data_IF_353679937273
#
_entry.id   IF_353679937273
#
_cell.length_a   1.000
_cell.length_b   1.000
_cell.length_c   1.000
_cell.angle_alpha   90.00
_cell.angle_beta   90.00
_cell.angle_gamma   90.00
#
_symmetry.space_group_name_H-M   'P 1'
#
loop_
_entity.id
_entity.type
_entity.pdbx_description
1 polymer ?
#
# COMPACT_ATOMS: atom_id res chain seq x y z
N UNK A 1 -9.60 -1.40 -11.84
CA UNK A 1 -7.62 -0.56 -11.09
C UNK A 1 -7.88 -0.57 -9.51
N UNK A 2 -7.20 -0.60 -9.09
CA UNK A 2 -6.75 -0.20 -7.08
C UNK A 2 -7.22 1.40 -7.44
N UNK A 3 -7.93 1.70 -6.32
CA UNK A 3 -8.11 2.89 -5.91
C UNK A 3 -7.57 3.36 -4.64
N UNK A 4 -6.84 2.63 -3.55
CA UNK A 4 -6.33 3.33 -2.85
C UNK A 4 -4.99 2.12 -2.35
N UNK A 5 -4.34 2.23 -1.42
CA UNK A 5 -3.14 1.56 -0.38
C UNK A 5 -3.53 1.97 1.19
N UNK A 6 -3.92 1.28 1.64
CA UNK A 6 -3.79 2.33 3.38
C UNK A 6 -2.64 0.70 4.12
N UNK A 7 -2.02 1.70 5.12
CA UNK A 7 -1.11 0.75 6.25
C UNK A 7 -1.64 1.09 7.66
N UNK A 8 -1.84 0.43 8.22
CA UNK A 8 -2.46 0.61 9.24
C UNK A 8 -1.20 -0.25 10.45
N UNK A 9 -1.14 0.63 11.72
CA UNK A 9 -0.86 -0.47 12.82
C UNK A 9 -1.70 -0.14 13.94
N UNK A 10 -2.07 -1.19 14.33
CA UNK A 10 -2.98 -1.70 15.66
C UNK A 10 -4.26 -0.81 15.51
N UNK A 11 -5.26 -0.26 14.77
CA UNK A 11 -6.18 0.28 13.99
C UNK A 11 -5.65 1.32 13.52
N UNK A 12 -5.12 2.20 13.61
CA UNK A 12 -4.24 3.01 13.18
C UNK A 12 -4.01 3.55 11.98
N UNK A 13 -4.55 4.42 10.83
CA UNK A 13 -3.86 4.79 10.05
C UNK A 13 -2.40 5.53 9.71
N UNK A 14 -1.24 4.61 9.40
CA UNK A 14 0.10 5.46 9.26
C UNK A 14 0.55 5.89 7.95
N UNK A 15 -0.26 5.35 6.54
CA UNK A 15 -0.01 5.47 5.81
C UNK A 15 -1.57 5.33 4.98
N UNK A 16 -1.22 6.18 4.02
CA UNK A 16 -2.71 6.38 3.17
C UNK A 16 -2.17 6.93 1.44
N UNK A 17 -2.60 6.10 0.23
CA UNK A 17 -2.73 6.89 -1.09
C UNK A 17 -3.42 6.70 -1.91
N UNK A 18 -4.41 7.56 -2.08
CA UNK A 18 -5.31 7.46 -3.16
C UNK A 18 -4.92 7.91 -4.68
N UNK A 19 -5.38 6.41 -5.38
CA UNK A 19 -5.52 6.63 -6.88
C UNK A 19 -6.40 7.40 -7.65
N UNK A 20 -7.61 7.51 -6.87
CA UNK A 20 -9.11 8.16 -7.56
C UNK A 20 -9.34 9.48 -6.48
N UNK A 21 -9.66 10.27 -7.31
CA UNK A 21 -9.96 11.73 -6.75
C UNK A 21 -11.45 11.26 -5.87
N UNK A 22 -10.95 11.43 -4.45
CA UNK A 22 -12.27 11.88 -3.60
C UNK A 22 -12.09 13.03 -2.47
N UNK A 23 -12.97 13.44 -2.36
CA UNK A 23 -12.60 14.60 -1.34
C UNK A 23 -12.44 14.04 0.37
N UNK A 24 -11.80 15.42 0.44
CA UNK A 24 -10.96 14.62 2.20
C UNK A 24 -11.90 14.80 2.86
N UNK A 25 -12.89 14.95 3.05
CA UNK A 25 -13.89 14.49 4.09
C UNK A 25 -14.37 12.88 4.22
N UNK A 26 -14.39 12.73 3.20
CA UNK A 26 -14.58 11.13 2.65
C UNK A 26 -13.59 10.14 3.19
N UNK A 27 -12.32 10.44 3.31
CA UNK A 27 -10.84 9.67 3.12
C UNK A 27 -11.22 9.39 4.82
N UNK A 28 -11.44 9.84 5.74
CA UNK A 28 -11.34 9.39 7.13
C UNK A 28 -12.46 8.58 7.42
N UNK A 29 -13.55 8.66 7.03
CA UNK A 29 -14.79 7.65 7.60
C UNK A 29 -14.25 6.17 6.46
N UNK A 30 -13.97 6.02 5.29
CA UNK A 30 -13.69 5.23 4.53
C UNK A 30 -12.20 4.32 5.00
N UNK A 31 -11.31 4.85 5.57
CA UNK A 31 -10.18 4.29 6.50
C UNK A 31 -10.62 3.72 7.54
N UNK A 32 -11.44 4.32 8.68
CA UNK A 32 -12.16 4.00 9.66
C UNK A 32 -12.48 2.69 9.84
N UNK A 33 -13.57 2.55 8.30
CA UNK A 33 -14.78 1.66 8.05
C UNK A 33 -14.16 0.50 7.50
N UNK A 34 -12.72 0.86 6.88
CA UNK A 34 -11.88 -0.12 6.00
C UNK A 34 -11.18 -0.98 7.48
N UNK A 35 -10.37 -0.10 8.11
CA UNK A 35 -9.47 -0.85 8.81
C UNK A 35 -10.50 -1.70 10.15
N UNK A 36 -12.04 -0.87 10.49
CA UNK A 36 -12.31 -2.14 11.39
C UNK A 36 -12.68 -3.10 10.94
N UNK A 37 -13.47 -3.72 9.47
CA UNK A 37 -13.80 -4.63 8.99
C UNK A 37 -12.41 -5.00 9.00
N UNK A 38 -11.31 -4.73 8.27
CA UNK A 38 -10.44 -6.11 8.09
C UNK A 38 -9.55 -6.24 9.17
N UNK A 39 -9.88 -6.06 10.42
CA UNK A 39 -9.28 -6.07 11.71
C UNK A 39 -10.13 -6.91 12.68
N UNK A 40 -11.67 -6.69 11.98
CA UNK A 40 -12.43 -8.17 12.55
C UNK A 40 -12.02 -9.36 12.07
N UNK A 41 -11.27 -9.70 10.83
CA UNK A 41 -11.31 -11.00 10.08
C UNK A 41 -9.91 -11.54 11.00
N UNK A 42 -10.01 -12.61 11.15
CA UNK A 42 -9.18 -13.64 11.38
C UNK A 42 -7.99 -13.86 10.81
N UNK A 43 -6.74 -13.48 11.47
CA UNK A 43 -5.36 -13.51 10.67
C UNK A 43 -5.19 -14.35 9.56
N UNK A 44 -5.76 -15.56 10.03
CA UNK A 44 -5.61 -16.94 9.35
C UNK A 44 -6.79 -17.08 8.42
N UNK A 45 -7.83 -16.16 8.64
CA UNK A 45 -8.98 -16.75 7.42
C UNK A 45 -8.55 -15.67 6.15
N UNK A 46 -9.85 -15.26 4.98
CA UNK A 46 -9.42 -15.01 4.22
C UNK A 46 -9.05 -13.54 3.99
N UNK A 47 -8.02 -13.53 3.20
CA UNK A 47 -7.23 -12.11 2.57
C UNK A 47 -8.66 -10.94 2.04
N UNK A 48 -9.47 -11.59 1.21
CA UNK A 48 -10.09 -10.80 0.57
C UNK A 48 -11.50 -10.93 1.40
N UNK A 49 -11.99 -9.15 1.03
CA UNK A 49 -13.32 -9.13 1.94
C UNK A 49 -14.07 -8.21 0.40
N UNK A 50 -15.12 -8.34 0.79
CA UNK A 50 -16.30 -7.55 0.15
C UNK A 50 -16.40 -6.42 0.45
N UNK A 51 -16.39 -4.94 -0.26
CA UNK A 51 -17.21 -4.06 0.36
C UNK A 51 -17.67 -3.11 -0.88
N UNK A 52 -18.93 -3.18 -1.09
CA UNK A 52 -19.50 -2.40 -1.62
C UNK A 52 -19.27 -2.76 -2.95
N UNK A 53 -19.24 -1.96 -4.06
CA UNK A 53 -18.52 -1.93 -5.34
C UNK A 53 -16.93 -2.27 -5.19
N UNK A 54 -16.04 -2.27 -4.24
CA UNK A 54 -15.03 -2.40 -4.10
C UNK A 54 -14.86 -4.08 -3.71
N UNK A 55 -13.48 -4.99 -3.83
CA UNK A 55 -12.83 -5.86 -3.05
C UNK A 55 -11.90 -5.42 -2.31
N UNK A 56 -11.33 -5.98 -1.29
CA UNK A 56 -10.42 -5.28 -0.21
C UNK A 56 -9.72 -6.71 -0.04
N UNK A 57 -8.35 -6.36 -0.70
CA UNK A 57 -7.13 -7.07 -0.40
C UNK A 57 -6.48 -6.81 0.50
N UNK A 58 -6.29 -7.77 1.70
CA UNK A 58 -5.10 -7.12 3.02
C UNK A 58 -4.37 -8.39 3.02
N UNK A 59 -2.97 -8.00 3.64
CA UNK A 59 -2.25 -8.78 4.38
C UNK A 59 -1.54 -8.13 5.24
N UNK A 60 -1.01 -8.73 6.42
CA UNK A 60 -0.18 -8.54 7.45
C UNK A 60 1.58 -9.21 7.28
N UNK A 61 2.37 -7.63 7.65
CA UNK A 61 3.54 -7.99 7.53
C UNK A 61 4.22 -7.39 9.16
N UNK A 62 4.52 -8.55 9.93
CA UNK A 62 4.38 -8.28 11.06
C UNK A 62 3.69 -7.50 11.93
N UNK A 63 3.66 -6.45 12.93
CA UNK A 63 2.31 -5.75 13.06
C UNK A 63 1.99 -4.78 12.46
N UNK A 64 2.25 -4.27 10.69
CA UNK A 64 1.52 -3.45 10.21
C UNK A 64 0.69 -4.39 9.04
N UNK A 65 -0.73 -3.93 8.57
CA UNK A 65 -1.68 -4.54 7.57
C UNK A 65 -2.15 -3.34 6.85
N UNK A 66 -1.66 -4.06 5.48
CA UNK A 66 -1.40 -3.39 4.05
C UNK A 66 -3.23 -3.59 3.55
N UNK A 67 -4.06 -2.55 3.07
CA UNK A 67 -5.30 -3.26 2.55
C UNK A 67 -4.97 -1.74 1.06
N UNK A 68 -5.24 -3.14 -0.18
CA UNK A 68 -5.84 -2.13 -1.33
C UNK A 68 -6.84 -2.72 -1.04
N UNK A 69 -8.04 -1.35 -1.75
CA UNK A 69 -8.93 -1.61 -2.51
C UNK A 69 -9.36 -1.34 -3.71
N UNK A 70 -9.35 -2.41 -4.72
CA UNK A 70 -9.74 -2.41 -6.02
C UNK A 70 -11.32 -3.29 -6.80
N UNK A 71 -11.31 -2.34 -7.67
CA UNK A 71 -12.76 -3.07 -8.70
C UNK A 71 -12.58 -4.60 -8.72
N UNK A 72 -14.24 -5.30 -8.33
CA UNK A 72 -14.18 -6.36 -8.51
C UNK A 72 -14.02 -6.99 -9.86
N UNK A 73 -13.31 -6.51 -10.55
CA UNK A 73 -13.17 -7.03 -12.12
C UNK A 73 -11.33 -7.39 -12.39
N UNK A 74 -10.65 -6.62 -10.88
CA UNK A 74 -9.41 -6.88 -11.07
C UNK A 74 -9.18 -8.22 -10.32
N UNK A 75 -7.93 -9.60 -10.54
CA UNK A 75 -7.46 -10.43 -9.78
C UNK A 75 -6.82 -9.68 -8.57
N UNK A 76 -7.66 -10.55 -7.89
CA UNK A 76 -7.04 -10.37 -6.13
C UNK A 76 -5.89 -10.96 -5.94
N UNK A 77 -5.27 -11.93 -6.63
CA UNK A 77 -4.40 -12.81 -6.10
C UNK A 77 -2.94 -11.94 -6.66
N UNK A 78 -3.43 -10.87 -7.93
CA UNK A 78 -2.71 -10.26 -8.19
C UNK A 78 -1.99 -8.86 -7.13
N UNK A 79 -3.44 -8.56 -6.59
CA UNK A 79 -3.18 -7.26 -5.87
C UNK A 79 -2.49 -7.63 -4.87
N UNK A 80 -2.75 -9.41 -4.35
CA UNK A 80 -2.11 -9.99 -2.80
C UNK A 80 -0.35 -10.15 -3.17
N UNK A 81 0.17 -10.22 -4.58
CA UNK A 81 1.11 -10.83 -4.96
C UNK A 81 1.83 -9.48 -4.72
N UNK A 82 1.41 -8.41 -5.34
CA UNK A 82 1.80 -6.61 -5.65
C UNK A 82 1.96 -6.05 -3.73
N UNK A 83 1.10 -6.35 -2.84
CA UNK A 83 1.28 -6.01 -1.51
C UNK A 83 2.83 -6.79 -1.03
N UNK A 84 3.15 -8.14 -1.44
CA UNK A 84 4.67 -8.45 -1.47
C UNK A 84 5.64 -8.11 -1.85
N UNK A 85 5.25 -7.73 -3.14
CA UNK A 85 5.88 -6.76 -3.77
C UNK A 85 6.66 -5.84 -3.32
N UNK A 86 5.74 -4.64 -3.14
CA UNK A 86 5.96 -3.35 -2.46
C UNK A 86 6.84 -3.38 -0.83
N UNK A 87 6.29 -4.33 -0.56
CA UNK A 87 7.48 -4.59 1.06
C UNK A 87 8.34 -5.04 0.79
N UNK A 88 8.44 -5.65 -0.41
CA UNK A 88 10.16 -6.40 -0.98
C UNK A 88 11.16 -5.14 -1.15
N UNK A 89 9.95 -3.92 -2.30
CA UNK A 89 10.78 -2.74 -3.01
C UNK A 89 11.38 -1.82 -1.82
N UNK A 90 10.34 -1.78 -0.56
CA UNK A 90 10.71 -1.06 0.40
C UNK A 90 12.03 -1.76 1.59
N UNK A 91 11.85 -3.04 1.98
CA UNK A 91 13.20 -3.80 2.57
C UNK A 91 14.29 -3.87 1.58
N UNK A 92 14.27 -3.61 0.40
CA UNK A 92 15.37 -3.45 -0.92
C UNK A 92 15.69 -1.75 -0.51
N UNK A 93 15.04 -0.90 -0.50
CA UNK A 93 15.27 0.18 -0.43
C UNK A 93 15.84 1.16 1.08
N UNK A 94 15.08 0.81 2.19
CA UNK A 94 15.77 1.01 3.63
C UNK A 94 16.49 0.01 4.14
N UNK A 95 17.12 -1.28 3.52
CA UNK A 95 17.96 -1.81 4.27
C UNK A 95 17.34 -2.86 5.47
N UNK A 96 16.54 -3.50 5.81
CA UNK A 96 15.43 -4.05 6.50
C UNK A 96 14.18 -3.16 6.68
N UNK A 97 13.33 -3.05 5.80
CA UNK A 97 12.36 -1.85 6.01
C UNK A 97 11.62 -2.61 7.84
N UNK A 98 10.44 -1.15 8.56
CA UNK A 98 10.00 -1.91 9.37
C UNK A 98 9.07 -0.71 9.55
N UNK A 99 7.93 -0.76 11.03
CA UNK A 99 7.41 -0.01 11.08
C UNK A 99 7.62 1.51 11.31
N UNK A 100 8.82 1.43 12.01
CA UNK A 100 9.73 2.71 12.05
C UNK A 100 9.54 3.74 11.12
N UNK A 101 9.80 3.02 9.66
CA UNK A 101 10.40 3.63 8.45
C UNK A 101 8.94 4.30 7.78
N UNK A 102 7.88 3.84 8.18
CA UNK A 102 6.40 4.50 7.75
C UNK A 102 6.51 5.97 8.27
N UNK A 103 6.50 5.80 9.53
CA UNK A 103 6.04 7.10 9.94
C UNK A 103 7.27 8.14 9.83
N UNK A 104 8.64 8.35 9.58
CA UNK A 104 9.54 8.75 9.66
C UNK A 104 9.87 8.99 8.06
N UNK A 105 9.25 8.50 6.73
CA UNK A 105 9.86 8.20 5.66
C UNK A 105 8.00 8.16 4.97
N UNK A 106 7.44 8.99 4.92
CA UNK A 106 6.15 9.10 4.18
C UNK A 106 6.41 8.89 2.67
N UNK A 107 7.00 10.32 2.83
CA UNK A 107 7.26 10.64 1.26
C UNK A 107 7.68 9.51 0.52
N UNK A 108 9.09 8.89 0.72
CA UNK A 108 9.66 8.14 0.54
C UNK A 108 9.08 6.63 0.09
N UNK A 109 8.38 6.32 1.20
CA UNK A 109 6.87 5.21 0.49
C UNK A 109 6.20 5.64 -0.47
N UNK A 110 5.40 7.23 -0.73
CA UNK A 110 4.75 7.47 -2.04
C UNK A 110 5.83 7.55 -2.70
N UNK A 111 6.91 8.14 -2.98
CA UNK A 111 7.95 7.43 -4.00
C UNK A 111 7.67 6.23 -4.92
N UNK A 112 8.14 5.43 -3.77
CA UNK A 112 8.78 4.01 -4.08
C UNK A 112 6.92 3.50 -4.51
N UNK A 113 6.14 3.50 -4.20
CA UNK A 113 4.70 3.53 -4.84
C UNK A 113 4.21 4.22 -5.83
N UNK A 114 4.58 5.05 -6.26
CA UNK A 114 4.23 5.83 -7.57
C UNK A 114 5.47 5.21 -8.63
N UNK A 115 6.19 5.24 -8.61
CA UNK A 115 7.52 4.52 -9.28
C UNK A 115 6.63 2.90 -9.77
N UNK A 116 6.09 2.35 -8.99
CA UNK A 116 5.35 0.71 -9.23
C UNK A 116 4.02 0.98 -9.54
N UNK A 117 3.31 1.79 -9.21
CA UNK A 117 1.55 1.77 -9.73
C UNK A 117 1.81 3.43 -9.93
N UNK A 118 0.51 3.34 -11.54
CA UNK A 118 0.59 4.76 -11.74
C UNK A 118 -0.95 4.48 -12.53
N UNK A 119 -2.07 5.49 -11.89
CA UNK A 119 -3.15 5.72 -12.06
C UNK A 119 -3.88 4.11 -11.60
N UNK A 120 -3.32 4.04 -10.69
CA UNK A 120 -4.32 2.11 -10.03
C UNK A 120 -3.68 1.35 -10.71
N UNK A 121 -2.60 1.07 -11.43
CA UNK A 121 -2.09 -0.11 -12.34
C UNK A 121 -1.18 -0.11 -11.97
N UNK A 122 -1.15 -1.48 -11.64
CA UNK A 122 0.63 -1.93 -11.63
C UNK A 122 1.33 -1.73 -13.25
N UNK A 123 2.91 -0.63 -12.99
CA UNK A 123 3.32 -0.30 -14.21
C UNK A 123 4.77 -1.32 -13.97
N UNK A 124 5.19 -0.66 -12.95
CA UNK A 124 6.79 -1.59 -12.97
C UNK A 124 7.09 -2.65 -11.81
N UNK A 125 7.00 -4.03 -12.59
CA UNK A 125 6.87 -5.31 -10.94
C UNK A 125 8.74 -5.86 -10.76
N UNK A 126 9.65 -5.05 -11.85
CA UNK A 126 11.25 -4.76 -11.52
C UNK A 126 11.49 -4.45 -10.67
N UNK A 127 11.42 -4.27 -8.90
CA UNK A 127 12.21 -3.67 -7.86
C UNK A 127 13.17 -3.09 -8.27
N UNK A 128 14.33 -3.60 -8.98
CA UNK A 128 15.55 -2.80 -9.80
C UNK A 128 15.51 -2.11 -10.36
N UNK A 129 13.90 -1.92 -11.68
CA UNK A 129 14.00 -0.38 -12.02
C UNK A 129 12.88 0.00 -11.13
N UNK A 130 12.18 0.43 -10.58
CA UNK A 130 11.19 0.79 -9.92
C UNK A 130 12.03 1.51 -8.73
N UNK A 131 13.11 1.08 -8.27
CA UNK A 131 13.91 2.03 -7.37
C UNK A 131 14.89 2.89 -7.64
N UNK A 132 15.50 2.90 -9.12
CA UNK A 132 16.61 2.89 -9.54
C UNK A 132 16.26 4.60 -9.74
N UNK A 133 15.25 5.11 -10.23
CA UNK A 133 15.10 6.54 -10.49
C UNK A 133 15.06 7.24 -8.80
N UNK A 134 14.78 6.52 -7.91
CA UNK A 134 14.41 6.97 -6.89
C UNK A 134 16.38 7.28 -6.21
N UNK A 135 16.77 6.10 -6.51
CA UNK A 135 18.20 6.23 -5.49
C UNK A 135 18.91 7.28 -7.05
N UNK A 136 18.94 7.45 -7.99
CA UNK A 136 19.38 8.27 -9.21
C UNK A 136 18.98 10.34 -7.75
N UNK A 137 17.95 9.78 -7.80
CA UNK A 137 17.34 11.63 -6.80
C UNK A 137 17.81 11.58 -5.35
N UNK A 138 18.19 10.52 -4.61
CA UNK A 138 18.87 10.42 -3.66
C UNK A 138 20.17 10.37 -3.26
N UNK A 139 21.04 10.50 -4.82
CA UNK A 139 22.35 10.82 -5.24
C UNK A 139 22.36 12.44 -5.42
N UNK A 140 21.29 12.80 -6.45
CA UNK A 140 21.43 14.16 -6.38
C UNK A 140 21.15 15.21 -5.51
N UNK A 141 19.83 14.67 -4.50
CA UNK A 141 19.78 15.76 -3.40
C UNK A 141 20.95 15.85 -2.16
N UNK A 142 21.43 14.90 -1.71
CA UNK A 142 22.65 14.73 -1.02
C UNK A 142 23.73 15.72 -1.51
N UNK A 143 24.02 16.08 -2.58
CA UNK A 143 25.01 16.93 -2.72
C UNK A 143 24.12 18.57 -2.51
#
# INVERSE_FOLDING_TARGET
MMHYLLISKDGNVQFSHYFTHSSPSSHSTTEARVIAKCMSADRDACHFLEDGPHTLVFRWFGPCMFVVAADQSENELMIYEFLSLYVNALHKYFGKFSEKHILLNIERLHMVLEEMVVAGELLEPSIRNALSPIQMLDTISSR
#
